data_IF_311748815542
#
_entry.id   IF_311748815542
#
_cell.length_a   1.000
_cell.length_b   1.000
_cell.length_c   1.000
_cell.angle_alpha   90.00
_cell.angle_beta   90.00
_cell.angle_gamma   90.00
#
_symmetry.space_group_name_H-M   'P 1'
#
loop_
_entity.id
_entity.type
_entity.pdbx_description
1 polymer ?
#
# COMPACT_ATOMS: atom_id res chain seq x y z
N UNK A 1 18.42 -1.84 -9.87
CA UNK A 1 16.91 -1.71 -9.77
C UNK A 1 17.33 -0.62 -7.97
N UNK A 2 16.68 0.38 -7.80
CA UNK A 2 17.13 1.10 -7.20
C UNK A 2 16.10 1.07 -5.75
N UNK A 3 15.03 0.08 -5.83
CA UNK A 3 13.83 0.19 -4.57
C UNK A 3 13.32 1.73 -4.80
N UNK A 4 13.23 1.98 -6.00
CA UNK A 4 12.24 3.08 -5.85
C UNK A 4 11.15 3.56 -6.22
N UNK A 5 10.54 1.95 -7.11
CA UNK A 5 9.48 2.37 -7.90
C UNK A 5 8.79 1.53 -8.06
N UNK A 6 7.94 0.36 -6.77
CA UNK A 6 7.20 -0.52 -6.46
C UNK A 6 6.97 -1.17 -8.51
N UNK A 7 6.37 -2.39 -8.33
CA UNK A 7 6.16 -2.90 -9.44
C UNK A 7 4.04 -2.89 -9.69
N UNK A 8 3.42 -1.92 -10.08
CA UNK A 8 2.16 -1.74 -10.02
C UNK A 8 1.10 -3.27 -10.41
N UNK A 9 1.59 -3.86 -11.15
CA UNK A 9 1.09 -5.35 -11.37
C UNK A 9 1.12 -6.16 -9.98
N UNK A 10 -0.18 -6.74 -9.69
CA UNK A 10 -0.41 -7.06 -8.09
C UNK A 10 -0.72 -8.88 -8.44
N UNK A 11 -0.10 -9.48 -7.59
CA UNK A 11 0.04 -10.80 -8.14
C UNK A 11 -0.06 -11.93 -6.49
N UNK A 12 -1.32 -12.78 -6.77
CA UNK A 12 -1.89 -13.85 -5.94
C UNK A 12 -0.49 -14.22 -5.15
N UNK A 13 0.36 -14.75 -5.89
CA UNK A 13 1.32 -16.19 -5.28
C UNK A 13 2.75 -15.05 -4.76
N UNK A 14 2.90 -13.67 -5.32
CA UNK A 14 3.72 -12.77 -4.15
C UNK A 14 2.81 -12.44 -3.10
N UNK A 15 2.40 -11.96 -3.15
CA UNK A 15 1.49 -11.29 -1.68
C UNK A 15 1.60 -12.85 -0.48
N UNK A 16 1.20 -13.78 -1.29
CA UNK A 16 0.91 -15.04 -0.98
C UNK A 16 2.38 -15.02 -0.23
N UNK A 17 3.53 -15.47 -0.61
CA UNK A 17 4.41 -15.67 -0.12
C UNK A 17 5.24 -14.61 0.74
N UNK A 18 5.03 -13.09 0.12
CA UNK A 18 5.21 -12.18 0.64
C UNK A 18 4.77 -11.60 1.88
N UNK A 19 3.17 -12.29 2.40
CA UNK A 19 2.67 -12.70 3.54
C UNK A 19 3.16 -13.29 4.54
N UNK A 20 3.38 -14.82 4.14
CA UNK A 20 4.35 -15.65 4.65
C UNK A 20 5.58 -15.19 5.37
N UNK A 21 6.35 -14.73 4.41
CA UNK A 21 7.95 -13.91 5.25
C UNK A 21 7.73 -13.10 5.79
N UNK A 22 6.74 -12.27 5.99
CA UNK A 22 6.68 -11.16 7.48
C UNK A 22 5.85 -11.69 8.27
N UNK A 23 5.20 -13.03 7.97
CA UNK A 23 4.61 -13.72 9.55
C UNK A 23 6.26 -14.14 10.09
N UNK A 24 6.55 -14.33 8.86
CA UNK A 24 7.90 -15.50 9.95
C UNK A 24 8.94 -14.78 10.52
N UNK A 25 9.30 -13.66 9.86
CA UNK A 25 9.83 -12.50 10.09
C UNK A 25 9.41 -11.58 11.70
N UNK A 26 8.48 -11.36 11.77
CA UNK A 26 7.17 -10.93 12.96
C UNK A 26 8.18 -12.05 14.23
N UNK A 27 7.75 -13.49 13.49
CA UNK A 27 7.74 -14.33 14.47
C UNK A 27 9.29 -14.50 15.34
N UNK A 28 10.25 -14.22 14.60
CA UNK A 28 11.61 -14.42 15.09
C UNK A 28 12.01 -12.64 15.56
N UNK A 29 11.89 -11.80 14.90
CA UNK A 29 12.42 -10.45 15.74
C UNK A 29 11.21 -10.06 16.75
N UNK A 30 9.83 -9.76 16.73
CA UNK A 30 8.63 -9.17 17.11
C UNK A 30 8.96 -8.07 16.90
N UNK A 31 9.17 -7.07 15.86
CA UNK A 31 9.04 -6.26 14.86
C UNK A 31 7.35 -5.87 14.44
N UNK A 32 6.69 -5.03 15.02
CA UNK A 32 5.27 -5.09 14.73
C UNK A 32 5.31 -4.11 12.91
N UNK A 33 6.07 -3.84 12.41
CA UNK A 33 6.23 -3.41 11.52
C UNK A 33 5.73 -4.63 10.53
N UNK A 34 6.29 -5.74 10.19
CA UNK A 34 6.45 -7.07 9.90
C UNK A 34 4.75 -7.73 9.83
N UNK A 35 4.14 -7.83 11.19
CA UNK A 35 2.78 -7.79 11.38
C UNK A 35 1.61 -7.02 10.80
N UNK A 36 2.04 -5.40 10.87
CA UNK A 36 1.28 -4.41 10.11
C UNK A 36 1.32 -5.29 8.51
N UNK A 37 2.46 -5.41 8.33
CA UNK A 37 2.88 -5.67 6.99
C UNK A 37 1.91 -6.89 6.25
N UNK A 38 1.85 -8.18 6.63
CA UNK A 38 1.75 -9.34 6.70
C UNK A 38 -0.02 -8.77 6.43
N UNK A 39 -0.51 -8.64 7.97
CA UNK A 39 -2.22 -8.44 7.87
C UNK A 39 -2.85 -7.05 7.32
N UNK A 40 -2.05 -6.39 6.81
CA UNK A 40 -2.28 -5.54 5.83
C UNK A 40 -2.33 -6.26 3.92
N UNK A 41 -1.36 -7.18 4.30
CA UNK A 41 -1.23 -7.93 2.44
C UNK A 41 -2.64 -8.90 2.69
N UNK A 42 -2.68 -9.37 3.58
CA UNK A 42 -4.05 -10.42 3.93
C UNK A 42 -5.26 -9.95 3.87
N UNK A 43 -5.43 -8.88 4.55
CA UNK A 43 -6.64 -7.99 4.43
C UNK A 43 -7.16 -7.32 2.99
N UNK A 44 -5.98 -6.91 2.34
CA UNK A 44 -6.18 -6.41 0.76
C UNK A 44 -6.54 -7.68 -0.42
N UNK A 45 -5.53 -9.03 -0.22
CA UNK A 45 -6.33 -9.93 -0.50
C UNK A 45 -7.22 -10.86 -0.72
N UNK A 46 -8.09 -10.64 1.09
CA UNK A 46 -9.54 -10.72 0.80
C UNK A 46 -10.52 -10.04 1.02
N UNK A 47 -10.18 -8.56 0.68
CA UNK A 47 -11.01 -7.86 0.06
C UNK A 47 -11.27 -7.51 -1.22
N UNK A 48 -9.66 -7.27 -2.18
CA UNK A 48 -9.75 -7.80 -3.26
C UNK A 48 -9.70 -8.61 -4.45
N UNK A 49 -9.88 -9.59 -3.88
CA UNK A 49 -9.91 -11.24 -4.71
C UNK A 49 -10.39 -12.17 -4.14
N UNK A 50 -10.96 -11.80 -3.15
CA UNK A 50 -11.46 -13.41 -2.53
C UNK A 50 -13.34 -13.03 -3.12
N UNK A 51 -12.98 -14.47 -3.68
CA UNK A 51 -15.14 -14.85 -4.40
C UNK A 51 -15.41 -15.58 -3.88
N UNK A 52 -16.73 -15.14 -3.44
CA UNK A 52 -17.66 -15.93 -2.44
C UNK A 52 -17.81 -17.13 -2.88
N UNK A 53 -17.21 -17.80 -3.47
CA UNK A 53 -17.22 -18.97 -3.37
C UNK A 53 -16.09 -19.78 -2.89
N UNK A 54 -14.84 -18.79 -2.59
CA UNK A 54 -14.26 -18.76 -1.26
C UNK A 54 -12.59 -19.28 -2.18
N UNK A 55 -12.50 -19.01 -3.34
CA UNK A 55 -11.46 -18.78 -4.44
C UNK A 55 -10.78 -17.07 -4.19
N UNK A 56 -9.74 -17.55 -4.47
CA UNK A 56 -9.01 -16.16 -4.84
C UNK A 56 -8.91 -16.14 -6.23
N UNK A 57 -8.53 -14.83 -6.84
CA UNK A 57 -8.84 -14.28 -8.30
C UNK A 57 -6.86 -13.87 -8.29
N UNK A 58 -6.10 -13.89 -9.95
CA UNK A 58 -5.17 -14.17 -9.93
C UNK A 58 -4.56 -12.91 -9.85
N UNK A 59 -5.10 -11.33 -10.20
CA UNK A 59 -4.08 -10.80 -10.22
C UNK A 59 -4.77 -9.44 -10.70
N UNK A 60 -4.12 -7.99 -10.17
CA UNK A 60 -4.92 -6.86 -11.36
C UNK A 60 -3.44 -6.50 -11.91
N UNK A 61 -3.96 -6.17 -12.90
CA UNK A 61 -3.09 -5.10 -14.02
C UNK A 61 -1.97 -4.06 -13.36
N UNK A 62 -1.10 -3.86 -13.90
CA UNK A 62 -0.38 -2.90 -13.95
C UNK A 62 -0.84 -1.26 -14.27
N UNK A 63 -1.86 -1.67 -15.44
CA UNK A 63 -2.51 -0.02 -16.11
C UNK A 63 -3.51 0.12 -15.34
N UNK A 64 -4.49 1.08 -15.67
CA UNK A 64 -5.33 2.24 -15.13
C UNK A 64 -5.83 2.67 -15.84
N UNK A 65 -6.84 2.97 -17.00
CA UNK A 65 -7.23 3.87 -17.55
C UNK A 65 -6.02 4.25 -18.82
N UNK A 66 -5.44 3.30 -19.00
CA UNK A 66 -4.29 3.19 -20.34
C UNK A 66 -2.55 3.38 -19.41
N UNK A 67 -2.24 4.05 -18.69
CA UNK A 67 -1.64 4.19 -18.12
C UNK A 67 -1.09 3.55 -17.08
N UNK A 68 0.39 3.01 -16.97
CA UNK A 68 0.98 2.53 -15.36
C UNK A 68 1.00 2.61 -14.46
N UNK A 69 0.36 2.63 -13.23
CA UNK A 69 0.49 2.81 -11.77
C UNK A 69 -0.85 4.20 -11.43
N UNK A 70 -1.18 4.69 -12.75
CA UNK A 70 -2.49 5.96 -12.47
C UNK A 70 -3.08 5.69 -11.09
N UNK A 71 -3.69 4.30 -10.81
CA UNK A 71 -4.78 3.81 -10.02
C UNK A 71 -3.71 4.66 -8.27
N UNK A 72 -2.59 4.16 -8.55
CA UNK A 72 -1.68 4.09 -6.83
C UNK A 72 -1.39 5.49 -6.65
N UNK A 73 -0.49 6.13 -7.78
CA UNK A 73 0.37 7.65 -7.38
C UNK A 73 -0.97 8.58 -7.64
N UNK A 74 0.17 9.65 -7.15
CA UNK A 74 -0.73 10.88 -6.89
C UNK A 74 0.26 12.27 -6.93
N UNK A 75 -0.55 13.23 -7.52
CA UNK A 75 0.26 14.51 -7.92
C UNK A 75 0.20 15.19 -7.01
N UNK A 76 0.80 16.11 -6.07
CA UNK A 76 1.08 17.39 -5.30
C UNK A 76 -0.01 18.07 -5.20
N UNK A 77 -0.31 18.33 -6.45
CA UNK A 77 -1.52 19.49 -6.26
C UNK A 77 -3.30 18.92 -4.86
N UNK A 78 -3.39 17.61 -6.08
CA UNK A 78 -4.61 16.86 -5.47
C UNK A 78 -4.36 16.64 -4.43
N UNK A 79 -3.13 15.86 -3.64
CA UNK A 79 -2.66 16.17 -2.46
C UNK A 79 -3.36 16.76 -1.51
N UNK A 80 -2.79 18.56 -1.95
CA UNK A 80 -3.11 19.48 -0.94
C UNK A 80 -4.30 20.22 -0.55
N UNK A 81 -5.23 19.49 -1.97
CA UNK A 81 -6.57 19.97 -2.58
C UNK A 81 -7.35 18.80 -1.22
N UNK A 82 -6.80 17.70 -1.14
CA UNK A 82 -7.67 16.68 -0.79
C UNK A 82 -7.26 16.86 0.70
N UNK A 83 -6.09 17.14 1.45
CA UNK A 83 -5.87 16.40 2.66
C UNK A 83 -5.77 18.36 3.10
N UNK A 84 -6.22 19.10 2.67
CA UNK A 84 -5.76 20.56 3.64
C UNK A 84 -4.93 20.71 4.24
N UNK A 85 -4.92 21.15 5.57
CA UNK A 85 -4.28 21.33 6.73
C UNK A 85 -3.37 20.34 7.39
N UNK A 86 -3.42 18.48 7.32
CA UNK A 86 -2.90 17.60 6.99
C UNK A 86 -1.74 17.40 6.14
N UNK A 87 -1.99 17.64 4.67
CA UNK A 87 -1.11 17.59 3.49
C UNK A 87 0.34 17.79 4.12
N UNK A 88 0.93 18.73 4.82
CA UNK A 88 2.56 18.92 5.52
C UNK A 88 2.70 18.12 6.26
N UNK A 89 2.48 17.29 7.29
CA UNK A 89 2.92 16.49 7.64
C UNK A 89 2.53 15.11 7.08
N UNK A 90 1.32 15.14 6.13
CA UNK A 90 1.45 13.70 5.12
C UNK A 90 2.63 13.86 4.25
N UNK A 91 3.17 14.86 3.33
CA UNK A 91 4.24 15.19 2.10
C UNK A 91 5.56 14.53 2.87
N UNK A 92 5.79 14.86 4.33
CA UNK A 92 7.15 14.83 5.34
C UNK A 92 7.22 13.32 5.19
N UNK A 93 6.28 12.66 5.63
CA UNK A 93 6.34 11.53 6.22
C UNK A 93 5.83 10.21 5.02
N UNK A 94 5.30 10.55 3.73
CA UNK A 94 5.48 10.08 2.61
C UNK A 94 6.45 10.22 1.39
N UNK A 95 7.32 10.99 1.97
CA UNK A 95 8.61 11.89 1.14
C UNK A 95 8.00 12.47 -0.67
N UNK A 96 6.93 13.29 -0.06
CA UNK A 96 6.46 13.70 -1.60
C UNK A 96 7.26 14.92 -1.86
N UNK A 97 8.62 14.81 -1.91
CA UNK A 97 10.03 15.05 -2.53
C UNK A 97 10.78 14.63 -3.83
N UNK A 98 12.35 14.84 -4.00
CA UNK A 98 12.60 14.48 -5.09
C UNK A 98 12.81 12.91 -4.90
N UNK A 99 12.58 12.51 -3.79
CA UNK A 99 12.96 11.02 -3.33
C UNK A 99 11.52 9.89 -3.88
N UNK A 100 10.57 10.63 -3.42
CA UNK A 100 9.67 10.39 -3.78
C UNK A 100 8.88 10.37 -5.48
N UNK A 101 9.15 11.29 -5.80
CA UNK A 101 9.30 11.72 -7.13
C UNK A 101 8.89 11.04 -8.20
N UNK A 102 7.94 10.36 -9.08
CA UNK A 102 8.30 9.24 -9.99
C UNK A 102 7.93 9.77 -11.54
N UNK A 103 7.04 10.13 -11.64
CA UNK A 103 6.96 10.83 -13.70
C UNK A 103 5.97 11.42 -13.84
N UNK A 104 5.85 12.56 -14.97
CA UNK A 104 4.98 13.51 -14.85
C UNK A 104 4.20 14.24 -13.64
N UNK A 105 4.85 14.56 -12.70
CA UNK A 105 4.41 15.11 -11.64
C UNK A 105 4.03 14.44 -10.68
N UNK A 106 3.72 13.15 -11.00
CA UNK A 106 3.38 11.98 -9.68
C UNK A 106 4.30 11.67 -8.93
N UNK A 107 3.78 11.11 -7.55
CA UNK A 107 4.82 10.62 -6.73
C UNK A 107 4.25 9.48 -5.96
N UNK A 108 5.17 8.24 -5.70
CA UNK A 108 5.26 7.23 -4.85
C UNK A 108 5.02 7.74 -3.33
N UNK A 109 4.11 6.92 -2.40
CA UNK A 109 3.71 6.95 -1.36
C UNK A 109 5.01 6.33 -0.68
N UNK A 110 6.46 6.80 -0.39
CA UNK A 110 7.58 6.02 0.03
C UNK A 110 6.87 6.86 1.81
N UNK A 111 7.14 5.57 2.56
CA UNK A 111 7.25 5.69 4.12
C UNK A 111 8.81 6.20 4.50
N UNK A 112 8.42 7.44 4.71
CA UNK A 112 9.80 8.30 5.62
C UNK A 112 10.29 7.46 6.53
N UNK A 113 11.82 7.05 6.36
CA UNK A 113 12.82 6.57 7.53
C UNK A 113 12.72 7.57 8.82
N UNK A 114 12.54 8.56 8.78
CA UNK A 114 12.64 9.93 9.79
C UNK A 114 11.71 10.10 10.57
N UNK A 115 11.26 9.05 11.22
CA UNK A 115 9.90 9.50 12.61
C UNK A 115 10.01 10.04 13.21
N UNK A 116 11.13 9.91 13.77
CA UNK A 116 11.74 10.89 15.48
C UNK A 116 11.44 12.51 14.89
N UNK A 117 12.06 12.72 13.82
CA UNK A 117 12.33 13.95 12.97
C UNK A 117 10.77 14.63 13.08
N UNK A 118 10.00 13.82 12.39
CA UNK A 118 8.58 14.53 12.50
C UNK A 118 7.74 14.54 13.45
N UNK A 119 8.01 13.58 14.68
CA UNK A 119 7.34 13.66 15.98
C UNK A 119 8.01 15.01 16.48
N UNK A 120 9.41 15.47 16.44
CA UNK A 120 10.46 16.86 17.02
C UNK A 120 9.41 17.93 16.20
N UNK A 121 9.29 18.00 14.91
CA UNK A 121 9.14 19.03 14.43
C UNK A 121 7.38 19.23 13.89
N UNK A 122 6.74 18.50 14.48
CA UNK A 122 5.03 18.98 14.33
C UNK A 122 4.66 18.78 15.70
N UNK A 123 5.32 18.65 16.77
CA UNK A 123 5.51 18.31 18.29
C UNK A 123 4.08 17.08 18.55
N UNK A 124 4.24 16.39 18.08
CA UNK A 124 3.42 15.10 18.21
C UNK A 124 3.65 13.53 18.93
N UNK A 125 3.25 13.09 19.65
CA UNK A 125 3.13 11.28 19.74
C UNK A 125 2.95 10.76 18.99
N UNK A 126 3.73 9.48 19.16
CA UNK A 126 3.57 8.34 18.02
C UNK A 126 1.98 7.89 17.37
N UNK A 127 1.53 8.18 18.64
CA UNK A 127 -0.05 7.77 18.55
C UNK A 127 -0.89 9.10 17.94
N UNK A 128 -0.45 9.90 18.19
CA UNK A 128 -1.10 11.25 16.83
C UNK A 128 -1.10 11.39 16.04
N UNK A 129 0.23 11.21 15.74
CA UNK A 129 0.80 11.29 13.81
C UNK A 129 0.07 9.92 13.49
N UNK A 130 0.12 8.91 14.16
CA UNK A 130 -0.55 7.68 13.21
C UNK A 130 -1.92 7.91 12.69
N UNK A 131 -2.54 8.72 13.75
CA UNK A 131 -4.20 8.84 13.72
C UNK A 131 -4.17 9.64 12.91
N UNK A 132 -3.59 11.22 12.30
CA UNK A 132 -3.24 12.15 11.36
C UNK A 132 -3.14 11.10 10.12
N UNK A 133 -2.28 10.48 9.89
CA UNK A 133 -2.01 9.51 8.99
C UNK A 133 -3.45 8.81 8.69
N UNK A 134 -3.14 8.04 9.12
CA UNK A 134 -4.53 7.64 8.94
C UNK A 134 -5.94 7.94 8.81
N UNK A 135 -6.04 8.87 8.71
CA UNK A 135 -7.24 10.24 8.66
C UNK A 135 -6.92 10.84 7.13
N UNK A 136 -5.50 10.43 6.76
CA UNK A 136 -5.44 10.82 5.95
C UNK A 136 -5.22 9.67 4.46
N UNK A 137 -4.89 8.73 4.89
CA UNK A 137 -5.28 7.28 4.22
C UNK A 137 -6.79 6.78 3.93
N UNK A 138 -7.68 7.36 4.85
CA UNK A 138 -8.63 7.16 4.96
C UNK A 138 -9.84 8.21 3.80
N UNK A 139 -8.73 9.17 3.24
CA UNK A 139 -9.72 10.28 2.60
C UNK A 139 -9.35 10.18 0.79
N UNK A 140 -7.60 9.55 1.51
CA UNK A 140 -6.85 9.53 -0.35
C UNK A 140 -8.09 8.03 -0.88
N UNK A 141 -8.43 6.88 0.19
CA UNK A 141 -9.01 5.99 -0.20
C UNK A 141 -10.24 5.58 -0.35
N UNK A 142 -10.68 6.85 -0.03
CA UNK A 142 -12.32 7.58 -0.77
C UNK A 142 -11.93 7.99 -1.59
N UNK A 143 -11.51 9.29 -2.32
CA UNK A 143 -11.22 9.51 -3.71
C UNK A 143 -11.12 8.51 -4.87
N UNK A 144 -9.79 7.69 -3.85
CA UNK A 144 -9.30 6.51 -5.06
C UNK A 144 -10.95 5.53 -5.74
N UNK A 145 -11.55 5.41 -5.11
CA UNK A 145 -13.29 4.89 -5.51
C UNK A 145 -13.84 5.42 -6.45
N UNK A 146 -13.15 6.94 -6.67
CA UNK A 146 -13.76 7.46 -8.21
C UNK A 146 -12.97 6.98 -9.45
N UNK A 147 -11.71 6.42 -9.05
CA UNK A 147 -10.48 6.39 -10.15
C UNK A 147 -11.24 4.45 -11.21
N UNK A 148 -10.69 4.97 -12.12
CA UNK A 148 -10.72 3.35 -12.86
C UNK A 148 -9.51 2.66 -12.22
N UNK A 149 -10.30 1.64 -11.79
CA UNK A 149 -8.99 0.35 -11.13
C UNK A 149 -8.40 -0.16 -12.13
N UNK A 150 -7.32 -0.19 -11.92
CA UNK A 150 -6.56 -1.61 -12.76
C UNK A 150 -7.15 -3.21 -12.71
N UNK A 151 -7.36 -3.51 -14.37
CA UNK A 151 -7.73 -4.62 -14.87
C UNK A 151 -7.63 -5.52 -13.95
N UNK A 152 -8.92 -6.54 -13.30
CA UNK A 152 -8.72 -7.63 -12.83
C UNK A 152 -8.28 -9.24 -13.36
N UNK A 153 -7.30 -9.79 -13.18
CA UNK A 153 -7.70 -10.71 -14.24
C UNK A 153 -8.30 -12.33 -12.90
N UNK A 154 -9.33 -12.48 -13.43
CA UNK A 154 -10.47 -13.39 -12.54
C UNK A 154 -9.53 -14.98 -12.88
N UNK A 155 -9.01 -15.02 -13.07
CA UNK A 155 -8.57 -16.89 -13.30
C UNK A 155 -8.39 -17.03 -11.78
N UNK A 156 -8.85 -18.45 -11.57
CA UNK A 156 -8.50 -18.97 -10.46
C UNK A 156 -7.60 -19.91 -10.81
N UNK A 157 -5.75 -20.03 -10.18
CA UNK A 157 -5.08 -20.45 -10.12
C UNK A 157 -4.67 -21.35 -9.01
N UNK A 158 -4.82 -23.24 -9.06
CA UNK A 158 -5.05 -23.32 -7.68
C UNK A 158 -3.51 -23.86 -6.95
N UNK A 159 -2.36 -23.77 -7.61
CA UNK A 159 -1.34 -23.25 -6.87
C UNK A 159 -0.86 -22.27 -6.01
N UNK A 160 -1.56 -21.13 -7.02
CA UNK A 160 -1.35 -19.74 -6.31
C UNK A 160 -2.57 -19.79 -5.08
N UNK A 161 -3.59 -20.04 -5.02
CA UNK A 161 -4.17 -20.36 -4.25
C UNK A 161 -4.07 -21.12 -3.04
N UNK A 162 -3.40 -22.28 -3.03
CA UNK A 162 -2.83 -22.99 -2.47
C UNK A 162 -1.30 -22.16 -1.53
N UNK A 163 -0.85 -21.59 -2.15
CA UNK A 163 -0.18 -20.75 -1.34
C UNK A 163 -0.69 -19.42 -0.29
N UNK A 164 -1.67 -18.77 -1.02
CA UNK A 164 -2.52 -17.86 -0.43
C UNK A 164 -3.15 -18.87 1.16
N UNK A 165 -3.50 -19.81 0.86
CA UNK A 165 -4.00 -20.45 2.16
C UNK A 165 -3.15 -21.04 2.92
N UNK A 166 -1.60 -21.51 2.82
CA UNK A 166 -0.43 -21.39 3.69
C UNK A 166 -0.36 -19.91 4.11
N UNK A 167 -0.33 -19.08 3.62
CA UNK A 167 -0.30 -17.94 4.13
C UNK A 167 -0.84 -17.39 5.53
N UNK A 168 -2.52 -17.81 5.45
CA UNK A 168 -3.25 -17.46 6.06
C UNK A 168 -3.08 -18.79 7.07
N UNK A 169 -2.77 -19.80 6.79
CA UNK A 169 -2.33 -20.73 8.33
C UNK A 169 -1.69 -20.47 8.97
N UNK A 170 -0.36 -19.61 8.71
CA UNK A 170 0.59 -19.27 9.44
C UNK A 170 0.49 -18.00 10.82
#
# INVERSE_FOLDING_TARGET
>A
TDWHVPHFEKMLYDNSQLASLYTEAYLLTKNELYKETALSTLNFVEKEWLHADGFFYSAYDADSDGEEGKYYVWNQLDLKDLLGENYEIFSQYFEINDKGYWEHGNYILMRSDNLSTLLMKFDLSSEQLNEKIETCKTILKQEAKSRIKPGLDDKTITSWNALMCSAYAK
#
